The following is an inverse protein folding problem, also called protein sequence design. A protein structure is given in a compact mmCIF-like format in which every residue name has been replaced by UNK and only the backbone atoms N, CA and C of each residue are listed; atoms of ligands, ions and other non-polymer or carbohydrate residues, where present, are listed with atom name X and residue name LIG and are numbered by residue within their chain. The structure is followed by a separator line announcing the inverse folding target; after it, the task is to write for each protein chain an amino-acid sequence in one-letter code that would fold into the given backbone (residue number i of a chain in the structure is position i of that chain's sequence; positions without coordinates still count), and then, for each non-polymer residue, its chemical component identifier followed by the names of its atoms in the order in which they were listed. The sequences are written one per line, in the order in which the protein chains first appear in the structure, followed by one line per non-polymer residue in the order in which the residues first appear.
data_IF_146202499470
#
_entry.id   IF_146202499470
#
_cell.length_a   1.000
_cell.length_b   1.000
_cell.length_c   1.000
_cell.angle_alpha   90.00
_cell.angle_beta   90.00
_cell.angle_gamma   90.00
#
_symmetry.space_group_name_H-M   'P 1'
#
loop_
_entity.id
_entity.type
_entity.pdbx_description
1 polymer ?
#
# COMPACT_ATOMS: atom_id res chain seq x y z
N UNK A 1 -19.49 -14.21 23.78
CA UNK A 1 -19.05 -14.31 22.17
C UNK A 1 -18.95 -12.27 21.79
N UNK A 2 -17.67 -11.92 21.58
CA UNK A 2 -17.31 -10.42 21.38
C UNK A 2 -17.50 -10.09 20.37
N UNK A 3 -18.66 -9.47 20.09
CA UNK A 3 -19.36 -8.85 18.75
C UNK A 3 -17.90 -8.37 17.84
N UNK A 4 -17.24 -8.67 16.52
CA UNK A 4 -16.64 -8.24 15.78
C UNK A 4 -17.15 -7.49 14.94
N UNK A 5 -16.75 -6.36 15.35
CA UNK A 5 -17.61 -5.18 14.89
C UNK A 5 -17.35 -5.62 13.30
N UNK A 6 -18.79 -5.08 12.22
CA UNK A 6 -18.42 -5.67 10.74
C UNK A 6 -17.82 -4.41 9.99
N UNK A 7 -16.68 -5.01 9.36
CA UNK A 7 -15.60 -4.07 8.71
C UNK A 7 -16.58 -3.47 7.70
N UNK A 8 -16.34 -2.28 7.09
CA UNK A 8 -16.38 -1.07 6.14
C UNK A 8 -16.75 -0.09 6.02
N UNK A 9 -16.53 0.51 5.11
CA UNK A 9 -16.63 2.04 5.00
C UNK A 9 -18.16 2.50 4.22
N UNK A 10 -18.65 3.52 4.41
CA UNK A 10 -19.44 3.94 3.43
C UNK A 10 -19.61 5.34 3.59
N UNK A 11 -18.88 6.31 3.90
CA UNK A 11 -18.49 7.43 3.87
C UNK A 11 -17.22 8.43 4.56
N UNK A 12 -16.98 9.22 4.03
CA UNK A 12 -15.81 9.78 5.08
C UNK A 12 -15.68 10.78 5.63
N UNK A 13 -17.15 10.77 6.41
CA UNK A 13 -17.79 12.10 7.45
C UNK A 13 -18.57 11.03 8.49
N UNK A 14 -18.76 10.38 8.34
CA UNK A 14 -19.19 8.96 9.52
C UNK A 14 -18.38 8.54 10.60
N UNK A 15 -19.02 8.13 11.39
CA UNK A 15 -18.33 7.88 13.12
C UNK A 15 -17.09 7.18 12.38
N UNK A 16 -16.22 7.00 12.94
CA UNK A 16 -14.72 6.62 12.77
C UNK A 16 -14.67 5.40 13.79
N UNK A 17 -14.90 3.79 13.59
CA UNK A 17 -14.40 3.06 14.35
C UNK A 17 -13.19 2.38 14.19
N UNK A 18 -12.76 2.05 13.25
CA UNK A 18 -11.24 1.69 13.22
C UNK A 18 -10.43 1.98 12.12
N UNK A 19 -8.92 2.26 11.72
CA UNK A 19 -8.15 2.47 11.08
C UNK A 19 -7.19 1.85 11.21
N UNK A 20 -6.21 1.97 9.53
CA UNK A 20 -4.77 1.34 9.51
C UNK A 20 -4.09 2.69 9.53
N UNK A 21 -3.09 2.55 10.18
CA UNK A 21 -1.95 3.32 10.10
C UNK A 21 -0.74 2.62 9.83
N UNK A 22 0.60 2.98 9.36
CA UNK A 22 1.92 2.59 9.44
C UNK A 22 2.24 3.89 9.89
N UNK A 23 3.40 3.06 11.40
CA UNK A 23 4.23 4.14 12.14
C UNK A 23 5.47 4.08 11.49
N UNK A 24 6.29 5.41 10.99
CA UNK A 24 7.31 5.43 10.58
C UNK A 24 8.35 4.72 11.09
N UNK A 25 9.27 3.63 10.37
CA UNK A 25 10.53 3.09 10.57
C UNK A 25 11.82 3.19 9.93
N UNK A 26 12.14 2.59 10.10
CA UNK A 26 13.57 2.11 9.48
C UNK A 26 13.84 2.33 7.98
N UNK A 27 12.71 1.80 7.38
CA UNK A 27 12.25 1.91 5.75
C UNK A 27 12.89 3.64 5.73
N UNK A 28 12.46 4.67 6.60
CA UNK A 28 12.72 6.12 6.27
C UNK A 28 14.02 6.52 6.76
N UNK A 29 14.77 5.70 7.56
CA UNK A 29 15.63 5.95 7.61
C UNK A 29 17.15 5.72 6.39
N UNK A 30 16.66 4.36 5.57
CA UNK A 30 17.23 4.29 4.28
C UNK A 30 16.70 5.22 3.10
N UNK A 31 16.14 6.63 3.54
CA UNK A 31 16.53 7.43 2.64
C UNK A 31 17.63 8.29 2.74
N UNK A 32 18.19 8.53 1.53
CA UNK A 32 19.34 9.35 1.14
C UNK A 32 19.10 10.08 -0.03
N UNK A 33 20.07 11.38 0.08
CA UNK A 33 19.43 12.75 -1.12
C UNK A 33 19.06 11.83 -2.75
N UNK A 34 20.64 10.91 -2.80
CA UNK A 34 20.46 9.85 -3.95
C UNK A 34 19.35 9.27 -4.27
N UNK A 35 18.89 8.65 -3.56
CA UNK A 35 17.36 8.00 -3.26
C UNK A 35 16.11 8.41 -3.64
N UNK A 36 15.86 9.74 -2.65
CA UNK A 36 14.71 10.20 -2.09
C UNK A 36 13.94 10.57 -3.38
N UNK A 37 13.87 10.97 -4.58
CA UNK A 37 13.45 11.15 -5.37
C UNK A 37 12.66 9.72 -6.64
N UNK A 38 13.52 9.02 -6.30
CA UNK A 38 13.54 7.65 -6.95
C UNK A 38 11.97 6.96 -6.18
N UNK A 39 12.12 7.08 -4.71
CA UNK A 39 11.13 6.21 -4.19
C UNK A 39 10.27 7.53 -3.62
N UNK A 40 10.25 8.49 -3.82
CA UNK A 40 8.88 9.72 -4.26
C UNK A 40 8.55 10.64 -2.44
N UNK A 41 9.57 10.49 -2.05
CA UNK A 41 9.23 11.58 -0.80
C UNK A 41 10.09 12.64 -0.62
N UNK A 42 9.40 13.65 -0.34
CA UNK A 42 9.93 15.27 -0.16
C UNK A 42 10.72 15.38 0.73
N UNK A 43 12.15 15.01 0.52
CA UNK A 43 13.15 15.51 1.54
C UNK A 43 13.25 14.41 2.34
N UNK A 44 14.54 14.91 3.58
CA UNK A 44 15.07 13.81 4.29
C UNK A 44 14.44 13.60 5.87
N UNK A 45 13.37 12.59 6.21
CA UNK A 45 12.67 12.89 7.46
C UNK A 45 13.68 12.48 8.58
N UNK A 46 13.20 13.72 9.55
CA UNK A 46 13.42 13.52 11.07
C UNK A 46 12.61 12.15 11.83
N UNK A 47 13.19 11.17 11.73
CA UNK A 47 12.35 9.91 12.20
C UNK A 47 11.92 9.74 13.24
N UNK A 48 13.01 9.88 14.74
CA UNK A 48 12.11 10.21 15.46
C UNK A 48 11.35 11.29 15.73
N UNK A 49 11.10 12.02 15.48
CA UNK A 49 10.14 13.32 15.21
C UNK A 49 9.23 13.00 14.65
N UNK A 50 8.83 12.17 13.22
CA UNK A 50 7.83 11.40 12.81
C UNK A 50 7.41 10.68 13.85
N UNK A 51 8.17 9.71 14.62
CA UNK A 51 7.45 9.10 15.24
C UNK A 51 7.02 9.36 16.50
N UNK A 52 7.36 10.74 17.36
CA UNK A 52 6.46 11.24 18.02
C UNK A 52 5.45 11.65 17.36
N UNK A 53 5.11 12.40 16.35
CA UNK A 53 3.76 12.79 15.95
C UNK A 53 2.89 11.91 15.37
N UNK A 54 3.44 10.72 14.94
CA UNK A 54 2.43 9.85 14.57
C UNK A 54 1.77 9.12 15.90
N UNK A 55 2.71 9.06 16.64
CA UNK A 55 1.67 8.54 17.77
C UNK A 55 1.22 9.25 18.67
N UNK A 56 1.21 10.66 19.05
CA UNK A 56 0.37 11.46 18.95
C UNK A 56 -0.91 11.31 18.11
N UNK A 57 -0.57 11.46 17.10
CA UNK A 57 -1.95 11.15 16.36
C UNK A 57 -2.69 9.79 16.39
N UNK A 58 -2.18 8.93 16.84
CA UNK A 58 -2.80 7.70 17.07
C UNK A 58 -3.76 7.36 18.34
N UNK A 59 -2.91 8.13 19.17
CA UNK A 59 -3.48 8.68 20.83
C UNK A 59 -4.66 9.31 20.34
N UNK A 60 -4.76 10.44 19.70
CA UNK A 60 -5.90 11.58 19.58
C UNK A 60 -6.49 10.61 18.44
N UNK A 61 -6.93 9.58 18.07
CA UNK A 61 -8.17 8.70 17.57
C UNK A 61 -8.39 7.73 17.97
N UNK A 62 -7.34 6.97 19.23
CA UNK A 62 -7.67 6.01 20.56
C UNK A 62 -8.44 6.74 21.61
N UNK A 63 -8.19 7.62 21.98
CA UNK A 63 -8.49 8.49 22.98
C UNK A 63 -10.34 8.88 22.69
N UNK A 64 -10.84 8.74 21.02
CA UNK A 64 -12.20 8.96 20.85
C UNK A 64 -12.91 7.49 20.25
N UNK A 65 -12.29 6.64 21.03
CA UNK A 65 -12.30 5.13 20.86
C UNK A 65 -12.31 4.43 19.25
N UNK A 66 -11.52 5.43 18.58
CA UNK A 66 -11.11 4.24 17.37
C UNK A 66 -10.14 3.38 17.64
N UNK A 67 -10.41 2.06 17.23
CA UNK A 67 -9.02 1.49 17.36
C UNK A 67 -8.30 1.86 16.01
N UNK A 68 -7.19 1.74 16.63
CA UNK A 68 -5.77 2.21 15.50
C UNK A 68 -5.45 0.68 15.30
N UNK A 69 -4.98 -0.04 14.04
CA UNK A 69 -4.49 -1.10 13.98
C UNK A 69 -3.14 -0.75 13.45
N UNK A 70 -2.00 -0.90 13.26
CA UNK A 70 -0.52 -0.57 12.33
C UNK A 70 -0.54 -2.43 11.49
N UNK A 71 -0.02 -1.40 10.39
CA UNK A 71 0.41 -2.41 9.37
C UNK A 71 1.50 -3.21 9.43
N UNK A 72 2.07 -2.67 9.97
CA UNK A 72 2.97 -3.55 10.82
C UNK A 72 3.57 -4.94 11.62
N UNK A 73 2.35 -4.77 12.63
CA UNK A 73 1.88 -5.57 13.44
C UNK A 73 0.68 -6.48 12.50
N UNK A 74 -0.01 -6.37 11.68
CA UNK A 74 -0.96 -6.63 10.64
C UNK A 74 -0.25 -7.63 9.89
N UNK A 75 1.03 -7.11 9.41
CA UNK A 75 1.96 -7.62 8.40
C UNK A 75 2.75 -9.32 9.06
N UNK A 76 3.00 -9.12 10.37
CA UNK A 76 4.11 -9.78 11.28
C UNK A 76 3.07 -10.57 11.68
N UNK A 77 1.54 -10.78 12.10
CA UNK A 77 0.57 -11.83 12.51
C UNK A 77 -0.20 -12.36 11.36
N UNK A 78 -0.18 -11.77 9.90
CA UNK A 78 -0.65 -12.41 8.65
C UNK A 78 0.58 -13.46 8.25
N UNK A 79 1.92 -12.97 7.98
CA UNK A 79 3.01 -14.07 8.26
C UNK A 79 3.78 -14.85 9.44
N UNK A 80 2.60 -15.15 10.23
CA UNK A 80 2.02 -16.53 10.84
C UNK A 80 1.81 -17.84 9.75
N UNK A 81 1.27 -17.41 8.88
CA UNK A 81 1.00 -18.16 7.86
C UNK A 81 2.07 -18.56 6.78
N UNK A 82 2.58 -20.13 6.78
CA UNK A 82 3.52 -20.10 5.52
C UNK A 82 3.08 -20.10 4.13
N UNK A 83 1.65 -20.06 3.39
CA UNK A 83 1.25 -19.02 2.42
C UNK A 83 1.54 -17.68 2.25
N UNK A 84 1.36 -17.09 3.08
CA UNK A 84 1.63 -15.36 3.52
C UNK A 84 3.31 -15.23 3.27
N UNK A 85 4.05 -15.83 4.00
CA UNK A 85 5.43 -16.13 4.02
C UNK A 85 5.78 -16.17 2.58
N UNK A 86 5.15 -17.37 1.79
CA UNK A 86 5.65 -17.33 0.40
C UNK A 86 4.89 -16.72 -0.32
N UNK A 87 3.73 -15.79 -0.31
CA UNK A 87 3.34 -14.62 -1.34
C UNK A 87 4.56 -13.51 -0.88
N UNK A 88 4.81 -12.98 0.41
CA UNK A 88 5.77 -11.85 0.21
C UNK A 88 6.49 -12.19 -0.11
N UNK A 89 8.04 -13.32 0.38
CA UNK A 89 8.94 -13.70 -0.61
C UNK A 89 9.45 -13.56 -1.71
N UNK A 90 7.95 -13.58 -2.54
CA UNK A 90 7.90 -13.88 -3.73
C UNK A 90 7.60 -12.65 -4.52
N UNK A 91 7.05 -11.91 -3.73
CA UNK A 91 6.88 -10.59 -4.46
C UNK A 91 8.10 -9.23 -4.01
N UNK A 92 8.41 -9.78 -2.68
CA UNK A 92 9.88 -8.89 -3.01
C UNK A 92 11.12 -9.17 -3.37
N UNK A 93 11.39 -10.96 -3.95
CA UNK A 93 12.41 -11.23 -4.58
C UNK A 93 12.57 -11.06 -6.23
N UNK A 94 13.33 -10.22 -6.71
CA UNK A 94 13.40 -9.69 -8.31
C UNK A 94 14.42 -10.46 -8.62
N UNK A 95 14.12 -11.80 -9.30
CA UNK A 95 14.55 -12.99 -9.85
C UNK A 95 15.71 -12.21 -11.08
N UNK A 96 14.45 -11.41 -12.30
CA UNK A 96 15.23 -11.08 -13.37
C UNK A 96 16.68 -9.70 -13.03
N UNK A 97 16.06 -8.53 -11.60
CA UNK A 97 16.98 -7.70 -11.15
C UNK A 97 18.33 -8.65 -10.96
N UNK A 98 17.59 -9.67 -9.69
CA UNK A 98 19.02 -10.18 -9.46
C UNK A 98 19.98 -11.28 -9.95
N UNK A 99 19.42 -12.17 -10.61
CA UNK A 99 19.84 -13.50 -11.23
C UNK A 99 19.17 -14.67 -10.60
N UNK A 100 19.23 -15.64 -10.85
CA UNK A 100 18.31 -16.96 -10.40
C UNK A 100 18.89 -17.21 -9.20
N UNK A 101 20.38 -17.42 -9.11
CA UNK A 101 21.33 -18.11 -8.42
C UNK A 101 21.33 -17.36 -6.95
N UNK A 102 21.39 -15.68 -7.08
CA UNK A 102 21.23 -14.89 -6.21
C UNK A 102 20.02 -14.74 -5.61
N UNK A 103 18.73 -14.57 -6.39
CA UNK A 103 17.49 -14.95 -5.79
C UNK A 103 17.44 -16.09 -4.69
N UNK A 104 17.53 -17.21 -5.39
CA UNK A 104 17.21 -18.53 -4.10
C UNK A 104 17.93 -18.07 -3.00
N UNK A 105 19.38 -17.66 -2.79
CA UNK A 105 20.30 -17.81 -1.47
C UNK A 105 19.42 -16.87 -1.23
N UNK A 106 18.91 -15.58 -1.59
CA UNK A 106 17.89 -14.73 -1.27
C UNK A 106 16.72 -15.17 -0.08
N UNK A 107 16.12 -15.74 -1.56
CA UNK A 107 14.70 -16.55 -0.62
C UNK A 107 14.67 -17.30 -0.24
N UNK A 108 15.74 -18.29 0.28
CA UNK A 108 16.20 -19.38 0.90
C UNK A 108 16.74 -18.35 2.71
N UNK A 109 17.37 -17.41 2.67
CA UNK A 109 17.57 -16.69 3.58
C UNK A 109 16.49 -15.50 4.57
N UNK A 110 15.25 -15.07 3.24
CA UNK A 110 13.87 -14.73 4.14
C UNK A 110 13.37 -15.61 4.83
N UNK A 111 13.33 -16.96 4.18
CA UNK A 111 12.58 -18.82 4.90
C UNK A 111 12.64 -18.72 6.02
N UNK A 112 14.09 -18.53 6.63
CA UNK A 112 14.87 -18.44 7.73
C UNK A 112 14.43 -17.51 9.05
N UNK A 113 14.17 -16.51 8.18
CA UNK A 113 14.06 -15.48 9.58
C UNK A 113 12.69 -16.00 10.51
N UNK A 114 12.35 -15.23 11.46
CA UNK A 114 11.37 -14.89 12.04
C UNK A 114 9.67 -14.43 11.38
N UNK A 115 8.28 -14.43 11.86
CA UNK A 115 8.17 -13.41 11.50
C UNK A 115 7.82 -11.73 11.36
N UNK A 116 8.86 -11.33 12.89
CA UNK A 116 9.19 -10.28 12.72
C UNK A 116 9.91 -9.59 12.08
N UNK A 117 11.51 -10.28 11.70
CA UNK A 117 12.24 -10.03 11.21
C UNK A 117 11.86 -10.06 9.44
N UNK A 118 10.74 -11.18 9.13
CA UNK A 118 10.57 -11.00 8.07
C UNK A 118 9.43 -9.71 7.54
N UNK A 119 9.05 -9.51 8.55
CA UNK A 119 7.73 -8.24 8.48
C UNK A 119 8.72 -6.95 8.24
N UNK A 120 10.02 -6.84 9.17
CA UNK A 120 11.14 -5.64 9.02
C UNK A 120 11.21 -5.60 7.62
N UNK A 121 11.88 -7.07 7.05
CA UNK A 121 13.13 -6.70 5.48
C UNK A 121 12.17 -5.89 4.51
N UNK A 122 10.87 -6.91 4.72
CA UNK A 122 9.60 -7.00 3.61
C UNK A 122 9.10 -5.18 3.29
N UNK A 123 9.02 -4.68 5.08
CA UNK A 123 9.17 -3.31 4.91
C UNK A 123 10.27 -2.12 4.50
N UNK A 124 11.10 -2.51 5.63
CA UNK A 124 12.23 -1.35 5.52
C UNK A 124 13.07 -2.18 4.63
N UNK A 125 13.11 -3.20 3.55
CA UNK A 125 14.33 -3.45 2.69
C UNK A 125 15.75 -4.04 3.53
N UNK A 126 16.47 -4.04 2.83
CA UNK A 126 17.61 -5.09 2.68
C UNK A 126 18.81 -4.44 2.07
N UNK A 127 20.32 -4.29 2.15
CA UNK A 127 21.06 -4.36 1.54
C UNK A 127 21.96 -5.21 0.98
N UNK A 128 23.22 -5.19 0.30
CA UNK A 128 23.67 -6.86 -0.49
C UNK A 128 24.69 -6.73 0.98
N UNK A 129 25.47 -5.81 1.61
CA UNK A 129 25.80 -5.81 3.15
C UNK A 129 25.29 -6.56 3.86
N UNK A 130 23.81 -6.60 3.81
CA UNK A 130 23.10 -7.17 5.21
C UNK A 130 22.67 -8.37 4.56
N UNK A 131 22.69 -8.80 3.49
CA UNK A 131 22.97 -10.24 2.88
C UNK A 131 23.80 -10.99 3.15
N UNK A 132 23.61 -12.25 4.31
CA UNK A 132 24.52 -13.44 5.03
C UNK A 132 25.57 -13.97 3.59
N UNK A 133 26.96 -14.04 3.75
CA UNK A 133 27.67 -14.40 3.33
C UNK A 133 27.48 -16.30 4.02
N UNK A 134 27.13 -17.13 2.45
CA UNK A 134 26.62 -18.46 3.28
C UNK A 134 25.49 -19.46 2.07
N UNK A 135 25.19 -18.71 0.80
CA UNK A 135 24.53 -19.49 0.02
C UNK A 135 25.40 -20.89 -0.86
N UNK A 136 24.60 -21.75 -1.05
CA UNK A 136 25.26 -23.07 -1.95
C UNK A 136 26.47 -22.37 -3.50
N UNK A 137 26.64 -20.97 -3.02
CA UNK A 137 27.75 -20.48 -4.00
C UNK A 137 29.01 -20.03 -3.12
N UNK A 138 30.04 -21.14 -3.70
CA UNK A 138 32.11 -20.98 -3.13
C UNK A 138 32.21 -19.26 -4.07
N UNK A 139 31.67 -18.84 -4.38
CA UNK A 139 32.10 -17.59 -4.80
C UNK A 139 30.63 -16.49 -5.02
N UNK A 140 30.92 -15.40 -4.64
CA UNK A 140 29.84 -14.37 -4.52
C UNK A 140 29.37 -14.08 -6.42
N UNK A 141 28.16 -13.95 -6.37
CA UNK A 141 27.13 -13.53 -7.67
C UNK A 141 28.24 -12.46 -7.99
N UNK A 142 28.52 -12.25 -9.46
CA UNK A 142 29.26 -10.86 -10.15
C UNK A 142 27.74 -9.81 -9.93
N UNK A 143 26.57 -10.18 -9.94
CA UNK A 143 25.78 -8.64 -9.36
C UNK A 143 26.07 -8.18 -7.86
N UNK A 144 26.39 -9.64 -7.13
CA UNK A 144 26.47 -8.94 -5.82
C UNK A 144 28.15 -8.44 -5.53
N UNK A 145 28.94 -8.61 -6.21
CA UNK A 145 30.18 -8.47 -6.60
C UNK A 145 30.39 -6.98 -7.23
N UNK A 146 29.37 -6.54 -8.10
CA UNK A 146 29.26 -5.21 -8.72
C UNK A 146 28.26 -4.10 -7.88
N UNK A 147 27.81 -4.66 -7.20
CA UNK A 147 26.56 -3.82 -6.02
C UNK A 147 27.80 -3.56 -4.59
N UNK A 148 27.68 -1.90 -4.19
CA UNK A 148 28.41 -1.65 -3.34
C UNK A 148 27.45 -1.10 -1.97
N UNK A 149 28.17 -1.19 -0.98
CA UNK A 149 27.27 -0.47 0.34
C UNK A 149 26.02 -0.17 0.22
N UNK A 150 25.35 1.03 -0.03
CA UNK A 150 24.05 1.58 0.22
C UNK A 150 23.22 0.90 -0.65
N UNK A 151 23.52 -0.64 -1.33
CA UNK A 151 22.81 -0.72 -2.51
C UNK A 151 21.39 -1.74 -2.15
N UNK A 152 20.80 -1.59 -2.50
CA UNK A 152 19.54 -2.42 -1.71
C UNK A 152 19.23 -3.98 -2.95
N UNK A 153 19.30 -5.00 -2.05
CA UNK A 153 18.52 -6.46 -2.47
C UNK A 153 16.97 -6.35 -2.60
N UNK A 154 16.55 -5.85 -1.45
CA UNK A 154 15.14 -5.32 -1.30
C UNK A 154 15.07 -4.00 -1.14
N UNK A 155 14.14 -2.87 -1.72
CA UNK A 155 14.04 -1.74 -1.95
C UNK A 155 13.33 -1.67 -0.51
N UNK A 156 13.89 -0.21 0.51
CA UNK A 156 12.75 0.19 1.11
C UNK A 156 11.39 0.56 0.70
N UNK A 157 10.41 0.91 1.72
CA UNK A 157 9.14 1.15 0.74
C UNK A 157 8.76 2.20 1.91
N UNK A 158 9.17 3.45 1.48
CA UNK A 158 9.02 4.69 2.79
C UNK A 158 7.61 5.09 2.97
N UNK A 159 6.69 5.22 1.55
CA UNK A 159 5.39 5.40 1.33
C UNK A 159 4.36 4.69 2.12
N UNK A 160 4.63 3.23 2.43
CA UNK A 160 3.79 2.95 3.50
C UNK A 160 3.04 3.81 4.62
N UNK A 161 4.11 4.92 4.83
CA UNK A 161 3.33 6.15 5.97
C UNK A 161 1.70 6.32 5.19
N UNK A 162 1.70 5.93 4.33
CA UNK A 162 0.52 6.81 3.04
C UNK A 162 -0.51 5.60 2.99
N UNK A 163 -1.40 4.81 4.18
CA UNK A 163 -2.26 3.29 3.84
C UNK A 163 -3.30 4.07 3.13
N UNK A 164 -3.82 5.15 2.29
CA UNK A 164 -4.60 5.27 1.92
C UNK A 164 -4.22 5.11 0.92
N UNK A 165 -3.22 5.36 -0.04
CA UNK A 165 -3.62 5.02 -1.32
C UNK A 165 -3.07 3.56 -2.23
N UNK A 166 -2.84 2.39 -1.36
CA UNK A 166 -2.81 0.90 -1.59
C UNK A 166 -3.56 0.69 -1.01
N UNK A 167 -4.69 1.04 -0.67
CA UNK A 167 -6.19 -0.25 -0.21
C UNK A 167 -7.03 0.76 -0.08
N UNK A 168 -8.63 0.56 -0.43
CA UNK A 168 -9.71 1.41 -0.04
C UNK A 168 -10.85 0.33 0.43
N UNK A 169 -11.76 0.97 1.56
CA UNK A 169 -13.03 0.00 1.46
C UNK A 169 -13.99 0.91 0.88
N UNK A 170 -15.36 -0.19 0.23
CA UNK A 170 -16.42 0.37 -0.37
C UNK A 170 -17.53 -0.13 0.38
N UNK A 171 -18.40 0.15 1.18
CA UNK A 171 -18.83 -0.69 2.11
C UNK A 171 -18.24 -1.54 2.83
N UNK A 172 -18.68 -3.16 3.17
CA UNK A 172 -18.39 -4.28 3.52
C UNK A 172 -16.74 -4.95 2.29
N UNK A 173 -16.71 -4.26 1.56
CA UNK A 173 -15.82 -4.96 0.40
C UNK A 173 -14.35 -3.58 0.35
N UNK A 174 -13.07 -4.68 0.11
CA UNK A 174 -12.00 -3.80 0.11
C UNK A 174 -11.58 -4.47 -1.59
N UNK A 175 -10.77 -2.82 -1.78
CA UNK A 175 -10.21 -2.96 -3.09
C UNK A 175 -8.63 -2.46 -2.67
N UNK A 176 -7.80 -3.37 -3.49
CA UNK A 176 -6.49 -3.22 -3.59
C UNK A 176 -6.42 -2.51 -5.07
N UNK A 177 -5.19 -1.07 -4.65
CA UNK A 177 -5.23 0.07 -5.73
C UNK A 177 -3.90 -0.85 -6.85
N UNK A 178 -3.61 -0.40 -8.01
CA UNK A 178 -2.54 -0.30 -8.84
C UNK A 178 -1.99 1.08 -8.91
N UNK A 179 -0.77 0.96 -8.02
CA UNK A 179 0.11 2.39 -7.78
C UNK A 179 0.84 2.58 -9.54
N UNK A 180 0.58 3.51 -9.93
CA UNK A 180 1.46 4.15 -10.94
C UNK A 180 2.55 3.76 -11.01
N UNK A 181 3.32 3.74 -10.38
CA UNK A 181 5.01 4.20 -10.06
C UNK A 181 5.08 2.67 -9.82
N UNK A 182 6.35 2.00 -10.46
CA UNK A 182 7.17 0.78 -10.18
C UNK A 182 7.36 0.02 -8.54
N UNK A 183 8.04 1.21 -8.43
CA UNK A 183 8.68 1.63 -6.46
C UNK A 183 7.65 0.99 -5.42
N UNK A 184 6.12 1.55 -5.88
CA UNK A 184 5.46 1.40 -5.19
C UNK A 184 4.60 -0.02 -4.98
N UNK A 185 4.94 -0.51 -6.42
CA UNK A 185 3.77 -1.91 -6.38
C UNK A 185 4.11 -3.08 -5.69
N UNK A 186 5.00 -2.75 -4.38
CA UNK A 186 5.14 -3.96 -3.14
C UNK A 186 4.35 -3.58 -2.43
N UNK A 187 4.14 -2.19 -1.68
CA UNK A 187 2.94 -1.67 -1.22
C UNK A 187 2.00 -2.33 -1.25
N UNK A 188 1.22 -2.29 -2.54
CA UNK A 188 -0.20 -3.52 -2.45
C UNK A 188 0.20 -4.76 -2.10
N UNK A 189 0.71 -4.74 -2.49
CA UNK A 189 1.29 -6.58 -2.39
C UNK A 189 1.53 -6.80 -0.88
N UNK A 190 1.93 -5.59 -0.15
CA UNK A 190 2.11 -6.35 1.48
C UNK A 190 0.53 -6.03 2.17
N UNK A 191 -0.14 -4.98 1.61
CA UNK A 191 -1.24 -4.77 2.28
C UNK A 191 -2.36 -6.36 1.44
N UNK A 192 -2.27 -6.85 0.14
CA UNK A 192 -2.90 -7.90 -0.25
C UNK A 192 -2.91 -8.65 0.46
N UNK A 193 -1.37 -8.88 0.81
CA UNK A 193 -1.16 -10.35 1.69
C UNK A 193 -1.92 -10.36 3.31
N UNK A 194 -1.68 -9.08 3.84
CA UNK A 194 -2.67 -8.78 4.67
C UNK A 194 -4.25 -9.05 4.81
N UNK A 195 -4.96 -8.36 4.06
CA UNK A 195 -6.01 -8.65 3.75
C UNK A 195 -6.41 -10.21 3.14
N UNK A 196 -5.75 -10.88 2.15
CA UNK A 196 -5.55 -12.43 2.18
C UNK A 196 -5.81 -13.61 3.22
N UNK A 197 -4.44 -13.08 4.38
CA UNK A 197 -3.99 -14.60 5.53
C UNK A 197 -3.95 -13.65 6.75
N UNK A 198 -4.48 -12.91 6.99
CA UNK A 198 -4.58 -11.80 8.15
C UNK A 198 -5.97 -12.21 8.88
N UNK A 199 -5.97 -12.88 10.19
CA UNK A 199 -7.10 -13.47 10.68
C UNK A 199 -8.53 -12.63 10.51
N UNK A 200 -8.11 -11.49 10.91
CA UNK A 200 -8.67 -10.31 10.85
C UNK A 200 -10.23 -9.73 9.75
N UNK A 201 -9.48 -10.25 8.63
CA UNK A 201 -9.51 -10.09 7.47
C UNK A 201 -10.32 -10.92 6.58
N UNK A 202 -10.01 -12.56 6.92
CA UNK A 202 -10.72 -13.16 6.71
C UNK A 202 -12.02 -13.47 6.02
N UNK A 203 -12.58 -14.00 4.85
CA UNK A 203 -13.90 -13.78 4.59
C UNK A 203 -14.30 -12.76 3.62
N UNK A 204 -13.35 -11.35 3.92
CA UNK A 204 -14.12 -10.36 3.68
C UNK A 204 -13.88 -10.39 2.06
N UNK A 205 -14.88 -9.50 1.09
CA UNK A 205 -14.98 -9.90 -0.03
C UNK A 205 -14.15 -8.78 -1.03
N UNK A 206 -13.14 -9.11 -1.95
CA UNK A 206 -12.71 -8.32 -2.56
C UNK A 206 -13.81 -7.81 -3.51
N UNK A 207 -13.88 -5.93 -3.94
CA UNK A 207 -14.51 -4.88 -4.51
C UNK A 207 -14.29 -5.64 -6.12
N UNK A 208 -13.21 -5.82 -6.51
CA UNK A 208 -12.68 -6.28 -7.68
C UNK A 208 -11.75 -6.80 -7.63
N UNK A 209 -11.30 -8.07 -9.06
CA UNK A 209 -10.00 -8.74 -8.75
C UNK A 209 -9.33 -8.35 -9.68
N UNK A 210 -9.21 -7.53 -10.29
CA UNK A 210 -8.21 -7.14 -11.51
C UNK A 210 -7.53 -5.48 -11.14
N UNK A 211 -5.67 -5.79 -11.04
CA UNK A 211 -5.01 -4.85 -11.04
C UNK A 211 -4.49 -4.00 -12.61
N UNK A 212 -5.99 -3.60 -12.84
CA UNK A 212 -5.63 -3.02 -14.03
C UNK A 212 -6.60 -1.47 -14.60
N UNK A 213 -6.65 -1.09 -13.39
CA UNK A 213 -6.99 0.28 -13.71
C UNK A 213 -6.21 1.05 -12.50
N UNK A 214 -5.29 2.00 -13.01
CA UNK A 214 -4.64 3.17 -11.59
C UNK A 214 -5.79 3.55 -11.17
N UNK A 215 -6.20 3.22 -9.87
CA UNK A 215 -6.63 3.63 -8.93
C UNK A 215 -6.01 3.77 -7.59
N UNK A 216 -5.81 5.21 -7.63
CA UNK A 216 -5.36 4.83 -5.97
C UNK A 216 -6.16 5.42 -4.79
N UNK A 217 -6.24 5.28 -3.84
CA UNK A 217 -7.26 5.20 -3.38
C UNK A 217 -7.15 6.80 -2.61
N UNK A 218 -6.45 7.44 -2.94
CA UNK A 218 -6.30 8.69 -2.58
C UNK A 218 -7.42 9.82 -3.62
N UNK A 219 -7.99 8.80 -4.81
CA UNK A 219 -8.82 9.16 -5.90
C UNK A 219 -9.89 9.20 -5.14
N UNK A 220 -10.67 7.94 -4.59
CA UNK A 220 -11.83 7.71 -4.39
C UNK A 220 -11.95 8.26 -2.75
N UNK A 221 -13.74 9.05 -2.74
CA UNK A 221 -13.95 9.60 -2.02
C UNK A 221 -15.90 8.70 -1.66
N UNK A 222 -15.89 8.49 -0.20
CA UNK A 222 -17.31 7.91 -0.47
C UNK A 222 -18.25 9.15 0.42
N UNK A 223 -19.15 9.85 -0.58
CA UNK A 223 -19.87 10.70 -0.50
C UNK A 223 -21.24 9.98 0.73
N UNK A 224 -21.37 9.14 0.58
CA UNK A 224 -22.60 8.05 1.05
C UNK A 224 -22.94 6.66 0.97
N UNK A 225 -23.82 6.30 1.88
CA UNK A 225 -24.01 4.94 1.19
C UNK A 225 -24.21 4.86 -0.28
N UNK A 226 -23.90 3.94 -0.92
CA UNK A 226 -24.02 3.74 -2.91
C UNK A 226 -23.90 4.85 -3.15
N UNK A 227 -22.63 6.15 -2.79
CA UNK A 227 -22.25 6.81 -3.43
C UNK A 227 -20.94 7.56 -3.76
N UNK A 228 -19.94 7.07 -4.78
CA UNK A 228 -18.63 7.45 -4.47
C UNK A 228 -18.21 8.77 -5.73
N UNK A 229 -17.30 9.70 -4.88
CA UNK A 229 -16.62 10.11 -6.09
C UNK A 229 -15.28 9.69 -6.76
N UNK A 230 -15.10 9.71 -7.68
CA UNK A 230 -14.24 9.14 -8.42
C UNK A 230 -13.26 10.29 -9.02
N UNK A 231 -11.90 10.80 -8.58
CA UNK A 231 -10.94 11.71 -9.00
C UNK A 231 -10.31 10.33 -10.56
N UNK A 232 -9.64 11.20 -11.47
CA UNK A 232 -9.34 10.73 -12.06
C UNK A 232 -8.51 12.23 -12.83
N UNK A 233 -7.08 11.73 -13.50
CA UNK A 233 -5.88 12.44 -13.55
C UNK A 233 -6.10 12.32 -15.74
N UNK A 234 -5.94 11.56 -16.05
CA UNK A 234 -6.54 11.37 -17.71
C UNK A 234 -7.81 10.64 -18.00
N UNK A 235 -7.93 10.26 -19.62
CA UNK A 235 -9.00 9.83 -19.56
C UNK A 235 -8.82 7.83 -19.46
N UNK A 236 -10.33 7.33 -18.81
CA UNK A 236 -10.04 6.19 -18.33
C UNK A 236 -10.04 5.12 -20.01
N UNK A 237 -9.44 4.31 -20.47
CA UNK A 237 -9.47 3.05 -21.07
C UNK A 237 -10.37 2.26 -20.98
N UNK A 238 -11.03 1.93 -21.79
CA UNK A 238 -12.33 1.90 -21.83
C UNK A 238 -12.91 0.57 -21.13
N UNK A 239 -11.49 -0.26 -20.62
CA UNK A 239 -11.69 -1.18 -19.78
C UNK A 239 -11.95 -1.10 -18.12
N UNK A 240 -11.27 0.09 -18.06
CA UNK A 240 -11.33 0.66 -16.50
C UNK A 240 -13.06 0.72 -16.01
N UNK A 241 -13.76 1.70 -17.11
CA UNK A 241 -15.08 1.84 -17.30
C UNK A 241 -16.03 1.06 -16.58
N UNK A 242 -16.01 -0.03 -17.53
CA UNK A 242 -16.56 -1.74 -17.25
C UNK A 242 -16.37 -2.43 -15.86
N UNK A 243 -15.60 -2.08 -15.61
CA UNK A 243 -15.16 -2.31 -13.73
C UNK A 243 -15.94 -1.95 -13.32
N UNK A 244 -15.79 -0.40 -13.39
CA UNK A 244 -16.04 0.19 -11.98
C UNK A 244 -17.77 0.11 -12.07
N UNK A 245 -18.58 0.41 -13.56
CA UNK A 245 -19.86 -0.48 -13.39
C UNK A 245 -20.44 -1.99 -12.61
N UNK A 246 -19.60 -2.90 -12.33
CA UNK A 246 -19.02 -3.90 -11.47
C UNK A 246 -19.64 -3.77 -10.28
N UNK A 247 -18.75 -3.01 -9.96
CA UNK A 247 -18.85 -2.79 -7.97
C UNK A 247 -20.34 -2.06 -7.90
N UNK A 248 -20.99 -1.13 -8.66
CA UNK A 248 -21.46 -0.28 -8.55
C UNK A 248 -23.35 -0.58 -9.40
N UNK A 249 -23.69 -0.90 -7.96
CA UNK A 249 -25.36 -0.36 -7.74
C UNK A 249 -25.04 0.93 -6.56
N UNK A 250 -23.77 1.83 -7.39
CA UNK A 250 -23.32 2.66 -6.39
C UNK A 250 -23.72 4.15 -7.85
N UNK A 251 -23.81 5.12 -7.30
CA UNK A 251 -23.32 6.25 -8.18
C UNK A 251 -22.22 6.57 -8.30
N UNK A 252 -21.34 6.84 -9.31
CA UNK A 252 -19.82 7.18 -9.60
C UNK A 252 -19.99 8.75 -10.10
N UNK A 253 -19.79 9.74 -9.23
CA UNK A 253 -18.80 11.10 -9.91
C UNK A 253 -17.97 11.35 -10.25
N UNK A 254 -18.06 11.31 -11.41
CA UNK A 254 -16.22 11.70 -12.23
C UNK A 254 -15.98 13.14 -12.43
N UNK A 255 -15.00 13.29 -11.65
CA UNK A 255 -14.43 14.77 -11.40
C UNK A 255 -13.32 14.46 -12.80
N UNK A 256 -13.62 15.74 -13.67
CA UNK A 256 -12.52 15.64 -14.68
C UNK A 256 -11.25 16.69 -14.13
N UNK A 257 -9.83 15.90 -13.57
CA UNK A 257 -8.61 16.71 -12.75
C UNK A 257 -8.25 17.82 -13.93
N UNK A 258 -8.74 18.50 -15.30
CA UNK A 258 -8.16 19.12 -16.24
C UNK A 258 -7.48 20.12 -15.67
N UNK A 259 -7.57 20.56 -14.22
CA UNK A 259 -6.93 22.29 -13.90
C UNK A 259 -6.51 21.85 -12.59
N UNK A 260 -5.53 20.85 -12.01
CA UNK A 260 -4.73 20.87 -10.88
C UNK A 260 -3.30 21.80 -10.98
N UNK A 261 -3.45 23.37 -10.89
CA UNK A 261 -1.87 23.47 -11.10
C UNK A 261 -0.79 22.71 -9.92
N UNK A 262 -0.06 22.90 -9.89
CA UNK A 262 1.44 22.38 -8.95
C UNK A 262 0.98 23.14 -7.68
N UNK A 263 1.48 22.36 -6.30
CA UNK A 263 1.00 22.66 -4.78
C UNK A 263 1.25 24.34 -4.86
N UNK A 264 2.01 25.05 -5.63
CA UNK A 264 2.42 26.37 -5.65
C UNK A 264 1.38 27.16 -5.12
N UNK A 265 0.34 27.40 -5.86
CA UNK A 265 -0.74 28.14 -6.93
C UNK A 265 -1.52 27.96 -5.50
N UNK A 266 -2.24 29.02 -5.07
CA UNK A 266 -3.35 29.52 -4.56
C UNK A 266 -4.51 29.95 -5.66
N UNK A 267 -4.60 29.08 -6.23
CA UNK A 267 -6.65 29.77 -7.33
C UNK A 267 -7.74 28.68 -6.95
N UNK A 268 -8.44 28.71 -6.33
CA UNK A 268 -9.84 28.35 -6.40
C UNK A 268 -10.19 27.59 -7.37
N UNK A 269 -10.25 26.29 -7.86
CA UNK A 269 -10.85 25.63 -8.60
C UNK A 269 -12.39 25.81 -8.69
N UNK A 270 -12.92 26.87 -9.72
CA UNK A 270 -14.35 26.89 -9.58
C UNK A 270 -15.09 26.07 -10.77
N UNK A 271 -15.94 25.45 -9.72
CA UNK A 271 -16.86 24.38 -10.35
C UNK A 271 -18.06 24.55 -11.49
N UNK A 272 -17.47 24.06 -12.74
CA UNK A 272 -18.64 24.04 -13.56
C UNK A 272 -19.66 22.68 -13.68
N UNK A 273 -20.89 22.70 -13.38
CA UNK A 273 -21.85 21.48 -13.18
C UNK A 273 -22.01 21.48 -14.67
N UNK A 274 -20.94 20.37 -15.10
CA UNK A 274 -20.96 19.15 -16.47
C UNK A 274 -20.43 17.65 -15.67
N UNK A 275 -21.15 17.20 -14.49
CA UNK A 275 -20.81 16.28 -14.56
C UNK A 275 -21.88 15.19 -15.13
N UNK A 276 -21.91 14.49 -15.91
CA UNK A 276 -22.63 13.80 -16.68
C UNK A 276 -23.04 11.94 -15.75
N UNK A 277 -24.12 12.04 -15.14
CA UNK A 277 -25.11 11.27 -14.22
C UNK A 277 -24.71 9.86 -15.49
N UNK A 278 -24.14 8.76 -13.66
CA UNK A 278 -24.12 7.60 -14.18
C UNK A 278 -25.30 6.72 -13.37
N UNK A 279 -26.70 6.71 -14.11
CA UNK A 279 -27.48 6.13 -13.59
C UNK A 279 -27.45 4.88 -13.65
N UNK A 280 -27.23 3.32 -12.76
CA UNK A 280 -27.33 2.22 -12.84
C UNK A 280 -28.81 2.06 -13.77
N UNK A 281 -28.78 1.32 -15.15
CA UNK A 281 -30.03 0.72 -15.76
C UNK A 281 -30.13 -0.12 -15.09
N UNK A 282 -31.74 -0.41 -14.85
CA UNK A 282 -32.24 -1.76 -14.03
C UNK A 282 -31.91 -2.56 -15.31
N UNK A 283 -31.65 -3.56 -14.99
CA UNK A 283 -32.41 -4.94 -15.52
C UNK A 283 -33.78 -5.57 -15.21
#
# INVERSE_FOLDING_TARGET
MTDVPVLGANSEVGRLRAVVLHRPGDELKRLTPRNNDQLLFDGLPWVARAQEEHDAFAEVLRSRGVEVLLLSDLLREALASGAARVQGIAAAVNARRLGYALAQDLSAYLRSLDAADLAYVLMCGMTFDELPLGGRVAQPSLVRTMHHGSDFVIEPLPNLLFTRDSSFWIGRKFAITTLALPARVRETSLTDLIYAHHPRFLGVRRAYESHSAPVEGGDVLLLGPGVVAVGWASAPLPRARKRWRAVCSMMVWRIPCSRCPSPRSERRCTWTPSARWWTPTRS
#
